data_IF_094691140952
#
_entry.id   IF_094691140952
#
_cell.length_a   1.000
_cell.length_b   1.000
_cell.length_c   1.000
_cell.angle_alpha   90.00
_cell.angle_beta   90.00
_cell.angle_gamma   90.00
#
_symmetry.space_group_name_H-M   'P 1'
#
loop_
_entity.id
_entity.type
_entity.pdbx_description
1 polymer ?
#
# COMPACT_ATOMS: atom_id res chain seq x y z
N UNK A 1 -8.38 24.09 -18.55
CA UNK A 1 -7.34 23.56 -18.31
C UNK A 1 -7.03 22.18 -19.18
N UNK A 2 -6.06 22.12 -19.84
CA UNK A 2 -5.77 20.92 -21.32
C UNK A 2 -5.76 19.87 -20.49
N UNK A 3 -6.71 18.34 -20.98
CA UNK A 3 -6.19 16.69 -21.15
C UNK A 3 -5.51 16.70 -22.10
N UNK A 4 -3.90 16.63 -21.53
CA UNK A 4 -3.64 15.80 -22.50
C UNK A 4 -3.41 14.43 -22.42
N UNK A 5 -3.88 13.80 -23.44
CA UNK A 5 -4.48 12.69 -24.26
C UNK A 5 -2.90 11.64 -24.44
N UNK A 6 -2.84 11.20 -23.33
CA UNK A 6 -1.25 9.97 -23.58
C UNK A 6 -2.11 9.48 -24.63
N UNK A 7 -1.31 9.91 -26.22
CA UNK A 7 -1.69 8.53 -27.44
C UNK A 7 -0.63 7.78 -27.13
N UNK A 8 -0.87 6.70 -27.32
CA UNK A 8 0.24 5.32 -26.98
C UNK A 8 -0.40 4.94 -28.60
N UNK A 9 0.97 5.06 -29.47
CA UNK A 9 0.89 4.95 -30.67
C UNK A 9 2.15 3.60 -30.39
N UNK A 10 2.05 2.25 -29.94
CA UNK A 10 2.77 1.24 -30.05
C UNK A 10 1.87 -0.26 -30.03
N UNK A 11 2.09 -1.12 -31.46
CA UNK A 11 1.57 -2.22 -31.36
C UNK A 11 2.21 -3.23 -30.97
N UNK A 12 2.06 -3.18 -29.41
CA UNK A 12 2.77 -4.37 -28.85
C UNK A 12 1.00 -5.21 -28.48
N UNK A 13 1.64 -6.32 -29.19
CA UNK A 13 0.42 -7.50 -28.59
C UNK A 13 -0.36 -7.43 -26.84
N UNK A 14 -0.82 -6.64 -26.92
CA UNK A 14 -1.86 -6.50 -25.35
C UNK A 14 -1.66 -7.64 -24.73
N UNK A 15 -0.71 -8.64 -24.36
CA UNK A 15 -0.59 -9.71 -23.82
C UNK A 15 -1.89 -9.61 -22.49
N UNK A 16 -2.74 -9.77 -22.12
CA UNK A 16 -3.76 -10.15 -20.93
C UNK A 16 -3.15 -10.75 -19.79
N UNK A 17 -2.07 -10.61 -19.32
CA UNK A 17 -1.53 -11.63 -18.21
C UNK A 17 -3.08 -11.92 -16.88
N UNK A 18 -3.16 -12.83 -17.04
CA UNK A 18 -4.50 -13.27 -15.94
C UNK A 18 -3.96 -13.87 -14.57
N UNK A 19 -3.46 -12.89 -13.88
CA UNK A 19 -3.03 -12.67 -12.49
C UNK A 19 -4.23 -13.16 -11.36
N UNK A 20 -4.10 -13.32 -10.18
CA UNK A 20 -5.58 -13.26 -9.33
C UNK A 20 -4.39 -12.56 -8.54
N UNK A 21 -4.78 -11.03 -7.40
CA UNK A 21 -4.37 -10.58 -6.27
C UNK A 21 -5.09 -10.73 -5.28
N UNK A 22 -4.37 -11.25 -3.91
CA UNK A 22 -4.66 -11.08 -3.06
C UNK A 22 -5.03 -9.90 -2.63
N UNK A 23 -6.64 -9.06 -1.91
CA UNK A 23 -6.31 -7.34 -1.14
C UNK A 23 -6.94 -8.03 0.02
N UNK A 24 -6.11 -7.28 1.41
CA UNK A 24 -6.87 -7.47 2.54
C UNK A 24 -6.77 -5.90 2.97
N UNK A 25 -7.94 -5.10 3.89
CA UNK A 25 -8.26 -4.15 4.75
C UNK A 25 -8.45 -4.07 5.78
N UNK A 26 -7.16 -4.09 6.41
CA UNK A 26 -7.18 -3.65 8.41
C UNK A 26 -7.47 -2.75 8.65
N UNK A 27 -8.15 -2.26 9.76
CA UNK A 27 -7.96 -1.22 10.82
C UNK A 27 -7.30 -1.80 11.73
N UNK A 28 -5.89 -0.77 11.63
CA UNK A 28 -5.14 -1.18 12.09
C UNK A 28 -5.05 -0.45 14.00
N UNK A 29 -6.08 0.71 14.00
CA UNK A 29 -6.21 1.75 15.28
C UNK A 29 -5.48 2.46 15.39
N UNK A 30 -4.07 2.32 15.36
CA UNK A 30 -3.28 2.82 15.41
C UNK A 30 -1.95 2.75 14.87
N UNK A 31 -0.81 2.55 14.15
CA UNK A 31 0.42 2.47 13.74
C UNK A 31 1.49 3.28 14.62
N UNK A 32 1.76 3.47 15.68
CA UNK A 32 2.86 4.67 16.06
C UNK A 32 4.06 4.13 16.32
N UNK A 33 4.72 2.82 16.43
CA UNK A 33 5.74 2.41 16.41
C UNK A 33 6.67 1.68 14.96
N UNK A 34 7.60 1.42 14.88
CA UNK A 34 7.93 0.66 13.67
C UNK A 34 7.78 -0.61 14.17
N UNK A 35 7.27 -1.42 15.31
CA UNK A 35 7.25 -2.30 15.61
C UNK A 35 5.82 -3.15 15.38
N UNK A 36 4.76 -2.07 15.70
CA UNK A 36 3.52 -2.14 15.59
C UNK A 36 3.59 -2.39 14.01
N UNK A 37 4.60 -2.07 12.80
CA UNK A 37 3.97 -1.82 11.30
C UNK A 37 4.79 -3.15 11.50
N UNK A 38 5.97 -3.53 11.36
CA UNK A 38 6.45 -4.89 11.57
C UNK A 38 5.33 -5.75 11.51
N UNK A 39 4.55 -5.95 12.78
CA UNK A 39 3.66 -7.15 13.14
C UNK A 39 2.27 -6.93 12.25
N UNK A 40 2.04 -6.03 11.27
CA UNK A 40 1.45 -5.70 10.42
C UNK A 40 1.85 -6.53 8.87
N UNK A 41 3.31 -6.58 8.65
CA UNK A 41 4.50 -7.11 7.99
C UNK A 41 3.72 -8.76 7.48
N UNK A 42 4.30 -8.98 9.16
CA UNK A 42 3.80 -10.13 9.21
C UNK A 42 2.71 -10.79 9.14
N UNK A 43 1.67 -10.08 9.54
CA UNK A 43 0.22 -10.70 9.13
C UNK A 43 0.29 -10.56 7.61
N UNK A 44 0.56 -9.89 7.44
CA UNK A 44 0.54 -10.09 5.15
C UNK A 44 1.15 -10.74 4.33
N UNK A 45 2.33 -11.02 5.47
CA UNK A 45 3.42 -12.37 4.51
C UNK A 45 2.13 -13.71 5.37
N UNK A 46 1.98 -13.87 6.45
CA UNK A 46 1.09 -15.04 6.75
C UNK A 46 -0.09 -15.10 5.94
N UNK A 47 -0.91 -14.19 5.37
CA UNK A 47 -2.30 -14.60 4.51
C UNK A 47 -1.65 -14.41 3.01
N UNK A 48 -0.83 -14.58 3.04
CA UNK A 48 -0.07 -14.19 1.62
C UNK A 48 -0.94 -13.21 0.45
N UNK A 49 -0.99 -12.19 1.60
CA UNK A 49 -1.23 -10.90 0.77
C UNK A 49 -0.65 -10.21 -0.25
N UNK A 50 -1.01 -10.17 -1.45
CA UNK A 50 0.01 -9.14 -2.36
C UNK A 50 0.41 -7.42 -2.29
N UNK A 51 -1.60 -7.00 -1.33
CA UNK A 51 -1.36 -5.46 -0.84
C UNK A 51 -2.59 -5.97 0.13
N UNK A 52 -1.89 -5.32 1.57
CA UNK A 52 -2.76 -4.75 2.72
C UNK A 52 -3.16 -3.08 2.90
N UNK A 53 -4.00 -2.74 3.02
CA UNK A 53 -4.60 -1.54 3.42
C UNK A 53 -4.84 -1.49 4.80
N UNK A 54 -4.12 -0.47 5.43
CA UNK A 54 -4.40 0.04 6.72
C UNK A 54 -5.09 1.02 6.47
N UNK A 55 -5.98 1.57 8.17
CA UNK A 55 -7.18 2.39 8.03
C UNK A 55 -6.45 2.46 9.68
N UNK A 56 -6.91 4.22 9.96
CA UNK A 56 -6.75 4.63 11.49
C UNK A 56 -5.13 4.45 11.73
N UNK A 57 -4.35 4.89 10.39
CA UNK A 57 -3.00 4.68 11.11
C UNK A 57 -2.64 5.55 12.16
N UNK A 58 -3.22 6.69 12.72
CA UNK A 58 -2.95 8.16 13.13
C UNK A 58 -1.88 8.48 13.56
N UNK A 59 -0.67 8.65 12.64
CA UNK A 59 0.60 9.04 12.39
C UNK A 59 0.78 10.30 11.78
N UNK A 60 0.97 11.13 12.03
CA UNK A 60 1.23 12.81 11.68
C UNK A 60 1.81 12.67 10.14
N UNK A 61 3.03 11.99 9.96
CA UNK A 61 3.67 12.58 8.74
C UNK A 61 2.73 11.21 7.61
N UNK A 62 3.24 11.54 6.73
CA UNK A 62 3.46 10.64 5.46
C UNK A 62 4.56 9.74 5.29
N UNK A 63 4.94 8.56 5.29
CA UNK A 63 6.55 7.73 4.97
C UNK A 63 6.32 6.75 3.66
N UNK A 64 7.50 7.06 3.28
CA UNK A 64 6.88 5.93 1.93
C UNK A 64 8.13 5.13 2.09
N UNK A 65 8.38 4.06 2.79
CA UNK A 65 9.59 3.18 2.65
C UNK A 65 9.91 2.02 2.06
N UNK A 66 10.60 1.75 1.13
CA UNK A 66 11.02 0.04 0.67
C UNK A 66 11.64 -0.47 1.68
N UNK A 67 11.28 -1.70 2.19
CA UNK A 67 11.74 -2.46 3.17
C UNK A 67 12.80 -3.41 2.61
N UNK A 68 12.45 -4.21 1.15
CA UNK A 68 13.38 -4.91 0.74
C UNK A 68 12.86 -4.80 -0.73
N UNK A 69 13.36 -5.72 -1.57
CA UNK A 69 13.36 -5.47 -2.80
C UNK A 69 11.69 -5.71 -2.95
N UNK A 70 11.21 -6.20 -2.40
CA UNK A 70 10.00 -6.55 -2.51
C UNK A 70 8.50 -5.92 -2.01
N UNK A 71 8.84 -5.44 -1.04
CA UNK A 71 8.08 -4.92 -0.03
C UNK A 71 7.82 -3.48 0.03
N UNK A 72 7.27 -2.82 -0.47
CA UNK A 72 7.00 -1.04 -0.11
C UNK A 72 5.88 -0.82 0.84
N UNK A 73 6.33 0.16 1.83
CA UNK A 73 5.45 0.40 2.67
C UNK A 73 4.86 2.24 2.54
N UNK A 74 3.19 2.22 2.32
CA UNK A 74 3.17 3.86 2.03
C UNK A 74 2.19 3.92 3.04
N UNK A 75 2.69 5.12 4.37
CA UNK A 75 1.71 5.48 5.46
C UNK A 75 1.11 6.91 4.97
N UNK A 76 0.16 6.99 5.02
CA UNK A 76 -0.57 8.39 4.52
C UNK A 76 -0.93 8.98 6.04
N UNK A 77 -0.47 10.22 6.26
CA UNK A 77 -0.68 10.78 7.77
C UNK A 77 -1.82 10.95 7.96
N UNK A 78 -2.36 11.45 9.30
CA UNK A 78 -3.71 11.56 9.69
C UNK A 78 -4.31 13.04 9.75
N UNK A 79 -5.46 13.74 9.86
CA UNK A 79 -5.91 15.04 9.50
C UNK A 79 -5.26 15.85 10.32
N UNK A 80 -4.48 16.93 10.67
CA UNK A 80 -4.02 17.76 11.38
C UNK A 80 -5.07 18.26 12.52
N UNK A 81 -4.69 18.48 13.76
CA UNK A 81 -5.50 18.79 15.42
C UNK A 81 -6.44 17.39 15.21
N UNK A 82 -6.49 16.77 14.67
CA UNK A 82 -7.30 15.59 15.10
C UNK A 82 -6.63 14.25 15.11
N UNK A 83 -6.89 13.26 16.22
CA UNK A 83 -6.09 11.65 16.65
C UNK A 83 -7.17 11.04 15.40
N UNK A 84 -7.43 10.86 14.10
CA UNK A 84 -8.35 10.32 13.52
C UNK A 84 -7.54 10.56 11.78
N UNK A 85 -7.63 9.40 11.11
CA UNK A 85 -7.20 9.05 9.86
C UNK A 85 -6.09 8.63 9.76
N UNK A 86 -5.81 9.18 8.90
CA UNK A 86 -4.50 8.05 8.04
C UNK A 86 -4.85 6.45 7.99
N UNK A 87 -4.08 6.87 6.83
CA UNK A 87 -4.78 5.32 5.95
C UNK A 87 -2.93 4.94 5.19
N UNK A 88 -2.57 3.54 5.39
CA UNK A 88 -1.26 2.96 4.13
C UNK A 88 -1.85 1.85 3.73
N UNK A 89 -0.34 1.46 3.19
CA UNK A 89 -0.69 0.17 2.15
C UNK A 89 0.65 -0.28 2.49
N UNK A 90 0.75 -1.72 2.53
CA UNK A 90 1.93 -2.43 2.39
C UNK A 90 2.03 -3.61 1.26
N UNK A 91 2.57 -3.27 0.30
CA UNK A 91 2.39 -3.83 -1.16
C UNK A 91 3.41 -4.59 -0.95
N UNK A 92 3.52 -6.35 -1.00
CA UNK A 92 4.61 -6.88 -1.71
C UNK A 92 4.28 -7.21 -2.73
N UNK A 93 5.55 -7.40 -3.42
CA UNK A 93 5.48 -7.13 -4.97
C UNK A 93 5.92 -8.95 -5.30
N UNK A 94 5.28 -9.54 -5.31
CA UNK A 94 5.25 -11.24 -5.92
C UNK A 94 5.35 -11.08 -7.03
N UNK A 95 5.89 -12.14 -7.92
CA UNK A 95 5.65 -12.72 -9.16
C UNK A 95 4.02 -13.41 -8.82
N UNK A 96 3.17 -12.61 -9.67
CA UNK A 96 1.86 -13.40 -10.10
C UNK A 96 1.90 -14.77 -11.04
#
# INVERSE_FOLDING_TARGET
>A
MQRTSLETNKTGTLTTRRGTVLLCTCNTEKVSSVIDLYAVLEAADRIKSLVISIRETKRRNCDIRQLDERTIVIVGGKTPLRNVGGVGFVVHLGIS
#
